data_IF_185324012808
#
_entry.id   IF_185324012808
#
_cell.length_a   1.000
_cell.length_b   1.000
_cell.length_c   1.000
_cell.angle_alpha   90.00
_cell.angle_beta   90.00
_cell.angle_gamma   90.00
#
_symmetry.space_group_name_H-M   'P 1'
#
loop_
_entity.id
_entity.type
_entity.pdbx_description
1 polymer ?
#
# COMPACT_ATOMS: atom_id res chain seq x y z
N UNK A 1 0.92 -24.45 9.14
CA UNK A 1 1.39 -23.25 9.20
C UNK A 1 2.65 -23.68 10.17
N UNK A 2 3.25 -24.96 10.42
CA UNK A 2 4.27 -25.52 10.93
C UNK A 2 5.33 -26.73 9.64
N UNK A 3 4.24 -26.74 8.97
CA UNK A 3 4.68 -27.15 7.79
C UNK A 3 6.03 -26.74 6.67
N UNK A 4 6.42 -27.33 5.68
CA UNK A 4 7.57 -27.06 4.70
C UNK A 4 7.77 -25.80 4.20
N UNK A 5 6.24 -25.45 3.59
CA UNK A 5 5.98 -24.31 3.34
C UNK A 5 6.05 -22.96 3.66
N UNK A 6 6.26 -23.15 5.15
CA UNK A 6 6.32 -21.43 6.37
C UNK A 6 7.58 -21.34 6.71
N UNK A 7 8.03 -20.64 6.88
CA UNK A 7 9.46 -20.20 6.94
C UNK A 7 9.44 -20.47 8.62
N UNK A 8 10.89 -20.37 9.15
CA UNK A 8 11.06 -20.59 10.67
C UNK A 8 10.78 -19.24 11.56
N UNK A 9 10.72 -17.90 11.21
CA UNK A 9 9.82 -16.92 11.68
C UNK A 9 8.64 -17.37 12.12
N UNK A 10 8.19 -17.52 10.82
CA UNK A 10 6.33 -18.01 10.95
C UNK A 10 6.16 -19.29 12.33
N UNK A 11 6.97 -20.22 11.80
CA UNK A 11 6.94 -21.76 12.51
C UNK A 11 7.17 -20.85 14.11
N UNK A 12 8.02 -20.24 14.26
CA UNK A 12 8.21 -19.53 15.84
C UNK A 12 7.19 -18.94 16.68
N UNK A 13 6.69 -18.14 15.50
CA UNK A 13 5.51 -17.32 16.31
C UNK A 13 4.25 -17.95 16.38
N UNK A 14 4.27 -18.87 16.08
CA UNK A 14 2.94 -20.24 15.77
C UNK A 14 2.82 -21.01 16.81
N UNK A 15 4.35 -21.50 17.19
CA UNK A 15 5.12 -22.15 18.18
C UNK A 15 4.73 -21.43 20.01
N UNK A 16 4.91 -20.45 19.58
CA UNK A 16 4.75 -19.49 21.06
C UNK A 16 3.28 -19.32 21.21
N UNK A 17 2.46 -18.86 20.37
CA UNK A 17 0.86 -18.58 20.45
C UNK A 17 0.33 -19.94 21.06
N UNK A 18 0.87 -21.69 20.87
CA UNK A 18 0.72 -22.82 20.91
C UNK A 18 1.57 -23.03 22.55
N UNK A 19 2.15 -22.41 22.96
CA UNK A 19 3.12 -22.57 24.54
C UNK A 19 2.01 -21.76 25.19
N UNK A 20 1.68 -20.35 24.62
CA UNK A 20 0.90 -19.84 25.25
C UNK A 20 -0.36 -20.38 26.33
N UNK A 21 -0.20 -19.94 27.40
CA UNK A 21 -1.21 -20.32 28.02
C UNK A 21 -2.99 -19.75 27.87
N UNK A 22 -2.68 -18.09 27.36
CA UNK A 22 -3.62 -17.92 27.19
C UNK A 22 -4.04 -18.45 25.41
N UNK A 23 -5.22 -18.77 24.78
CA UNK A 23 -5.56 -18.76 23.92
C UNK A 23 -5.58 -17.60 22.85
N UNK A 24 -5.80 -17.00 23.54
CA UNK A 24 -6.93 -15.94 22.79
C UNK A 24 -6.42 -15.43 21.63
N UNK A 25 -5.07 -15.08 21.55
CA UNK A 25 -4.38 -14.50 20.19
C UNK A 25 -4.29 -15.65 19.00
N UNK A 26 -3.83 -16.96 19.56
CA UNK A 26 -3.96 -18.21 18.71
C UNK A 26 -5.32 -18.18 18.31
N UNK A 27 -6.53 -18.24 18.73
CA UNK A 27 -7.70 -18.56 18.32
C UNK A 27 -8.01 -17.26 17.24
N UNK A 28 -7.65 -16.08 17.47
CA UNK A 28 -8.20 -15.00 16.98
C UNK A 28 -7.12 -15.02 15.79
N UNK A 29 -6.36 -15.37 15.72
CA UNK A 29 -5.19 -15.11 14.84
C UNK A 29 -5.70 -16.74 13.43
N UNK A 30 -6.22 -17.93 13.78
CA UNK A 30 -6.63 -19.08 12.83
C UNK A 30 -8.53 -19.01 13.05
N UNK A 31 -9.48 -18.80 13.44
CA UNK A 31 -10.48 -19.12 13.57
C UNK A 31 -11.06 -18.88 12.46
N UNK A 32 -10.75 -17.84 11.69
CA UNK A 32 -11.14 -18.25 10.21
C UNK A 32 -9.98 -17.41 9.41
N UNK A 33 -10.36 -17.30 7.85
CA UNK A 33 -9.38 -16.47 6.63
C UNK A 33 -9.59 -15.39 6.86
N UNK A 34 -8.26 -14.30 6.60
CA UNK A 34 -8.73 -13.14 6.20
C UNK A 34 -9.29 -12.56 4.88
N UNK A 35 -10.33 -12.39 4.55
CA UNK A 35 -11.15 -12.17 3.68
C UNK A 35 -11.24 -11.06 3.01
N UNK A 36 -11.05 -11.21 1.35
CA UNK A 36 -10.89 -9.93 0.56
C UNK A 36 -11.68 -9.44 0.21
N UNK A 37 -11.98 -8.81 0.88
CA UNK A 37 -13.28 -8.04 0.87
C UNK A 37 -13.63 -7.23 -0.43
N UNK A 38 -14.72 -6.17 -0.77
CA UNK A 38 -14.51 -5.06 -1.59
C UNK A 38 -13.24 -4.23 -1.52
N UNK A 39 -12.37 -4.57 -2.79
CA UNK A 39 -11.02 -4.09 -2.75
C UNK A 39 -9.80 -4.41 -2.18
N UNK A 40 -10.13 -5.65 -1.09
CA UNK A 40 -8.81 -5.74 -0.87
C UNK A 40 -9.07 -6.37 0.79
N UNK A 41 -7.40 -6.29 1.29
CA UNK A 41 -7.67 -7.12 2.64
C UNK A 41 -7.52 -6.24 3.74
N UNK A 42 -7.66 -6.22 4.85
CA UNK A 42 -6.95 -5.35 6.15
C UNK A 42 -7.37 -6.19 7.07
N UNK A 43 -6.40 -6.13 8.12
CA UNK A 43 -5.98 -6.85 9.63
C UNK A 43 -4.84 -6.50 10.05
N UNK A 44 -5.02 -7.12 11.29
CA UNK A 44 -3.53 -6.86 12.57
C UNK A 44 -2.67 -7.54 11.96
N UNK A 45 -1.47 -7.20 11.62
CA UNK A 45 -0.06 -8.01 10.71
C UNK A 45 0.16 -9.18 12.22
N UNK A 46 1.01 -10.15 11.45
CA UNK A 46 1.05 -11.76 12.02
C UNK A 46 0.85 -13.03 11.46
N UNK A 47 1.40 -13.83 12.31
CA UNK A 47 1.16 -15.32 11.89
C UNK A 47 -0.19 -15.97 12.20
N UNK A 48 -0.76 -16.35 10.94
CA UNK A 48 -2.25 -16.46 10.94
C UNK A 48 -2.52 -16.68 9.61
N UNK A 49 -4.20 -17.28 8.98
CA UNK A 49 -4.79 -17.22 8.12
C UNK A 49 -5.63 -15.88 8.19
N UNK A 50 -5.97 -15.34 9.69
CA UNK A 50 -6.96 -13.95 9.55
C UNK A 50 -5.91 -12.88 9.91
N UNK A 51 -4.94 -12.89 9.67
CA UNK A 51 -3.80 -12.05 10.00
C UNK A 51 -3.19 -11.39 8.37
N UNK A 52 -2.48 -10.45 8.42
CA UNK A 52 -1.80 -9.79 7.30
C UNK A 52 -0.26 -10.72 7.51
N UNK A 53 -0.07 -10.94 6.53
CA UNK A 53 1.69 -11.26 6.52
C UNK A 53 1.61 -11.70 5.11
N UNK A 54 2.80 -12.20 4.54
CA UNK A 54 3.55 -12.85 3.34
C UNK A 54 2.51 -13.47 2.55
N UNK A 55 2.19 -14.59 3.69
CA UNK A 55 0.89 -15.92 2.84
C UNK A 55 0.09 -15.10 2.51
N UNK A 56 -1.01 -14.39 3.25
CA UNK A 56 -2.06 -14.18 2.90
C UNK A 56 -1.84 -12.84 1.96
N UNK A 57 -0.93 -12.47 2.05
CA UNK A 57 -0.80 -11.34 0.62
C UNK A 57 -0.67 -12.20 -1.01
N UNK A 58 0.44 -13.10 -0.05
CA UNK A 58 0.58 -14.16 -1.64
C UNK A 58 -0.38 -14.69 -2.32
N UNK A 59 -1.69 -15.03 -1.22
CA UNK A 59 -2.69 -16.08 -1.53
C UNK A 59 -3.66 -14.90 -2.45
N UNK A 60 -4.02 -13.70 -1.71
CA UNK A 60 -4.41 -12.66 -2.08
C UNK A 60 -3.97 -12.54 -3.56
N UNK A 61 -2.40 -11.82 -4.20
CA UNK A 61 -1.79 -11.68 -5.36
C UNK A 61 -1.83 -13.21 -5.98
N UNK A 62 -2.00 -13.92 -5.54
CA UNK A 62 -2.09 -15.25 -6.63
C UNK A 62 -3.70 -15.39 -7.26
N UNK A 63 -4.61 -15.04 -6.33
CA UNK A 63 -5.94 -14.95 -7.09
C UNK A 63 -6.22 -13.98 -8.34
N UNK A 64 -5.63 -12.55 -7.66
CA UNK A 64 -5.79 -11.92 -8.76
C UNK A 64 -5.37 -11.85 -9.80
N UNK A 65 -3.41 -12.77 -9.65
CA UNK A 65 -3.20 -12.81 -11.25
C UNK A 65 -4.26 -14.02 -11.84
N UNK A 66 -4.71 -14.85 -11.82
CA UNK A 66 -5.31 -15.76 -11.88
C UNK A 66 -6.93 -15.10 -12.50
N UNK A 67 -7.02 -14.24 -11.74
CA UNK A 67 -8.14 -13.38 -12.15
C UNK A 67 -7.61 -12.07 -13.20
N UNK A 68 -6.84 -11.65 -13.57
CA UNK A 68 -6.24 -11.28 -14.51
C UNK A 68 -6.07 -11.66 -15.87
N UNK A 69 -5.33 -12.72 -15.98
CA UNK A 69 -4.95 -14.19 -17.09
C UNK A 69 -6.23 -14.00 -17.88
N UNK A 70 -8.06 -13.99 -17.05
CA UNK A 70 -8.56 -14.65 -17.54
C UNK A 70 -9.41 -13.15 -18.22
N UNK A 71 -9.34 -12.13 -17.86
CA UNK A 71 -9.82 -10.71 -17.86
C UNK A 71 -9.12 -10.39 -18.98
N UNK A 72 -7.89 -10.20 -19.31
CA UNK A 72 -6.53 -9.94 -20.42
C UNK A 72 -6.14 -10.67 -21.32
N UNK A 73 -6.97 -11.98 -21.84
CA UNK A 73 -6.14 -13.09 -21.91
C UNK A 73 -5.49 -12.91 -23.27
N UNK A 74 -6.34 -11.59 -24.01
CA UNK A 74 -6.00 -11.41 -25.61
C UNK A 74 -4.92 -10.18 -25.56
N UNK A 75 -4.67 -9.85 -24.33
CA UNK A 75 -3.13 -9.02 -24.08
C UNK A 75 -1.57 -9.90 -24.15
N UNK A 76 -0.77 -9.30 -24.92
CA UNK A 76 0.50 -9.96 -25.15
C UNK A 76 1.52 -9.78 -23.48
N UNK A 77 1.43 -8.83 -22.97
CA UNK A 77 1.67 -7.96 -21.50
C UNK A 77 1.18 -7.95 -20.53
N UNK A 78 0.21 -8.82 -19.68
CA UNK A 78 -0.77 -7.82 -18.58
C UNK A 78 0.57 -6.79 -17.21
N UNK A 79 0.14 -5.92 -17.16
CA UNK A 79 1.26 -5.12 -16.60
C UNK A 79 0.03 -4.73 -15.12
N UNK A 80 0.59 -4.72 -14.05
CA UNK A 80 0.52 -3.95 -12.39
C UNK A 80 1.17 -2.64 -12.28
N UNK A 81 0.75 -2.22 -11.09
CA UNK A 81 1.47 -1.03 -10.40
C UNK A 81 1.31 -1.67 -9.02
N UNK A 82 2.69 -1.30 -8.59
CA UNK A 82 2.50 -1.11 -6.73
C UNK A 82 3.54 -0.62 -6.34
N UNK A 83 2.35 0.42 -5.24
CA UNK A 83 3.12 1.17 -4.37
C UNK A 83 2.81 0.84 -2.90
N UNK A 84 3.32 1.12 -1.82
CA UNK A 84 3.31 0.81 -0.11
C UNK A 84 3.45 2.41 0.79
N UNK A 85 2.81 2.18 1.86
CA UNK A 85 2.98 3.44 2.39
C UNK A 85 4.05 2.85 3.74
N UNK A 86 4.21 3.76 4.62
CA UNK A 86 5.56 4.17 5.88
C UNK A 86 5.48 2.78 6.77
N UNK A 87 3.75 1.94 6.53
CA UNK A 87 3.81 1.15 7.83
C UNK A 87 5.05 0.04 7.78
N UNK A 88 5.04 -0.72 8.78
CA UNK A 88 6.14 -2.03 8.99
C UNK A 88 5.46 -3.11 7.58
N UNK A 89 6.52 -3.51 7.47
CA UNK A 89 6.11 -4.91 6.38
C UNK A 89 5.37 -4.20 5.36
N UNK A 90 5.10 -2.78 5.11
CA UNK A 90 4.11 -2.63 3.89
C UNK A 90 5.65 -2.50 2.57
N UNK A 91 6.53 -2.60 2.52
CA UNK A 91 7.84 -2.34 2.00
C UNK A 91 8.15 -3.81 1.41
N UNK A 92 8.01 -4.99 2.58
CA UNK A 92 8.24 -6.18 2.63
C UNK A 92 6.69 -7.04 1.69
N UNK A 93 5.90 -6.58 2.17
CA UNK A 93 4.65 -6.91 1.44
C UNK A 93 4.43 -6.68 -0.31
N UNK A 94 4.55 -5.37 -0.59
CA UNK A 94 4.78 -4.78 -1.29
C UNK A 94 5.55 -5.80 -2.59
N UNK A 95 6.96 -6.20 -1.99
CA UNK A 95 8.08 -7.70 -2.64
C UNK A 95 7.43 -8.30 -2.78
N UNK A 96 6.79 -9.12 -1.82
CA UNK A 96 6.24 -10.32 -1.92
C UNK A 96 5.08 -10.16 -3.36
N UNK A 97 3.91 -9.18 -3.24
CA UNK A 97 2.93 -9.16 -4.40
C UNK A 97 3.62 -8.81 -5.75
N UNK A 98 4.76 -8.16 -6.13
CA UNK A 98 5.89 -8.12 -7.36
C UNK A 98 6.69 -9.42 -7.24
N UNK A 99 6.69 -10.05 -6.57
CA UNK A 99 7.30 -12.01 -7.12
C UNK A 99 6.17 -12.79 -7.27
N UNK A 100 5.14 -12.72 -6.79
CA UNK A 100 3.86 -13.19 -6.97
C UNK A 100 3.68 -12.99 -8.37
N UNK A 101 3.42 -11.75 -8.48
CA UNK A 101 2.80 -11.17 -9.92
C UNK A 101 3.83 -11.58 -10.87
N UNK A 102 4.94 -11.26 -11.21
CA UNK A 102 6.22 -11.51 -11.77
C UNK A 102 6.07 -13.10 -11.83
N UNK A 103 6.15 -14.28 -11.46
CA UNK A 103 6.04 -15.48 -10.85
C UNK A 103 5.06 -15.81 -12.08
N UNK A 104 4.09 -14.93 -12.11
CA UNK A 104 2.91 -15.61 -13.01
C UNK A 104 2.90 -14.78 -14.40
N UNK A 105 4.26 -14.19 -14.60
CA UNK A 105 4.34 -13.59 -15.98
C UNK A 105 3.81 -12.21 -16.52
N UNK A 106 3.77 -11.93 -15.28
CA UNK A 106 2.98 -10.11 -15.45
C UNK A 106 4.02 -8.91 -14.86
N UNK A 107 3.78 -8.16 -16.09
CA UNK A 107 4.68 -7.18 -15.70
C UNK A 107 4.65 -6.26 -14.56
N UNK A 108 5.49 -5.93 -13.71
CA UNK A 108 5.22 -5.06 -12.14
C UNK A 108 6.35 -4.19 -12.57
N UNK A 109 5.48 -2.67 -12.32
CA UNK A 109 5.89 -1.58 -11.81
C UNK A 109 6.24 -1.57 -10.03
N UNK A 110 6.95 -1.37 -9.81
CA UNK A 110 6.85 -1.18 -8.33
C UNK A 110 7.54 0.03 -7.95
N UNK A 111 6.94 0.70 -6.76
CA UNK A 111 7.68 2.36 -6.30
C UNK A 111 9.04 1.95 -5.43
N UNK A 112 9.90 2.89 -5.33
CA UNK A 112 11.30 2.60 -5.15
C UNK A 112 11.33 2.49 -3.80
N UNK A 113 10.28 3.84 -3.57
CA UNK A 113 9.71 3.89 -1.83
C UNK A 113 8.37 3.68 -1.86
N UNK A 114 7.84 4.74 -0.34
CA UNK A 114 6.46 4.51 -0.40
C UNK A 114 6.17 6.39 -1.23
N UNK A 115 5.17 5.98 -1.76
CA UNK A 115 4.08 6.61 -2.19
C UNK A 115 2.51 6.72 -2.00
N UNK A 116 2.21 7.72 -2.06
CA UNK A 116 0.64 8.28 -1.33
C UNK A 116 -0.20 7.50 -3.00
N UNK A 117 -1.28 6.82 -2.20
CA UNK A 117 -2.88 5.86 -2.97
C UNK A 117 -3.31 7.01 -4.16
N UNK A 118 -2.96 8.43 -4.21
CA UNK A 118 -3.84 8.70 -5.53
C UNK A 118 -2.30 8.85 -7.03
N UNK A 119 -1.41 8.56 -6.41
CA UNK A 119 -0.30 8.75 -7.53
C UNK A 119 0.08 7.21 -7.94
N UNK A 120 -0.32 5.82 -7.11
CA UNK A 120 -0.17 4.57 -7.43
C UNK A 120 -1.66 4.91 -8.19
N UNK A 121 -3.16 5.40 -8.30
CA UNK A 121 -3.92 5.25 -9.14
C UNK A 121 -3.31 6.16 -10.58
N UNK A 122 -2.33 7.35 -10.35
CA UNK A 122 -2.20 7.69 -11.46
C UNK A 122 -0.95 6.84 -12.40
N UNK A 123 -0.26 6.09 -12.12
CA UNK A 123 0.80 5.20 -12.50
C UNK A 123 0.01 3.95 -13.44
N UNK A 124 -1.05 3.66 -12.64
CA UNK A 124 -1.84 2.50 -12.92
C UNK A 124 -2.41 3.05 -14.39
N UNK A 125 -2.82 4.48 -14.52
CA UNK A 125 -3.70 4.85 -16.03
C UNK A 125 -1.92 5.47 -16.92
N UNK A 126 -1.17 5.63 -16.55
CA UNK A 126 -0.23 6.37 -17.22
C UNK A 126 0.90 5.25 -17.99
N UNK A 127 0.99 4.20 -17.06
CA UNK A 127 1.92 3.10 -17.03
C UNK A 127 0.97 2.28 -17.96
N UNK A 128 -0.44 2.06 -18.63
CA UNK A 128 -1.11 1.05 -18.72
C UNK A 128 -1.36 0.20 -18.71
N UNK A 129 -1.36 0.20 -17.22
CA UNK A 129 -1.86 -0.69 -16.31
C UNK A 129 -3.30 -1.60 -16.37
N UNK A 130 -3.34 -3.30 -16.26
CA UNK A 130 -4.58 -3.93 -16.28
C UNK A 130 -4.85 -3.49 -14.64
N UNK A 131 -4.01 -3.48 -13.93
CA UNK A 131 -4.44 -3.58 -12.47
C UNK A 131 -3.63 -3.17 -11.67
N UNK A 132 -3.48 -2.44 -10.57
CA UNK A 132 -2.34 -1.90 -8.87
C UNK A 132 -2.74 -2.46 -7.86
N UNK A 133 -1.72 -2.07 -6.63
CA UNK A 133 -1.95 -2.44 -5.41
C UNK A 133 -1.29 -1.81 -4.60
N UNK A 134 -1.66 -1.18 -3.60
CA UNK A 134 -1.28 -0.20 -2.78
C UNK A 134 -1.24 -0.94 -1.36
N UNK A 135 -0.35 -1.67 -0.26
CA UNK A 135 0.02 -2.08 0.62
C UNK A 135 0.08 -0.71 1.67
N UNK A 136 -1.15 -0.46 2.09
CA UNK A 136 -1.62 0.42 2.93
C UNK A 136 -3.15 0.09 4.09
N UNK A 137 -3.10 0.33 5.71
CA UNK A 137 -4.40 0.40 5.81
C UNK A 137 -4.86 1.50 6.27
N UNK A 138 -3.91 3.01 5.52
CA UNK A 138 -4.74 3.87 5.59
C UNK A 138 -4.39 4.63 6.93
N UNK A 139 -5.47 5.24 7.95
CA UNK A 139 -4.54 5.70 9.21
C UNK A 139 -5.42 5.02 10.31
N UNK A 140 -5.51 3.15 10.36
CA UNK A 140 -5.67 2.84 11.52
C UNK A 140 -4.54 2.75 12.54
N UNK A 141 -4.09 2.02 13.54
CA UNK A 141 -3.53 1.84 14.41
C UNK A 141 -2.29 1.24 13.94
N UNK A 142 -1.24 0.90 14.25
CA UNK A 142 0.05 0.52 14.07
C UNK A 142 0.30 -1.05 13.43
N UNK A 143 -0.76 -1.77 14.35
CA UNK A 143 -0.79 -2.92 14.14
C UNK A 143 -1.07 -3.49 13.03
N UNK A 144 -2.30 -2.79 12.34
CA UNK A 144 -2.80 -3.39 11.09
C UNK A 144 -1.88 -2.89 9.54
N UNK A 145 -2.16 -3.69 8.79
CA UNK A 145 -1.89 -3.17 7.75
C UNK A 145 -3.14 -3.65 6.76
N UNK A 146 -2.77 -3.53 5.73
CA UNK A 146 -3.97 -3.86 4.11
C UNK A 146 -3.49 -3.80 2.84
N UNK A 147 -3.86 -4.73 2.08
CA UNK A 147 -3.76 -4.49 0.52
C UNK A 147 -4.79 -4.21 -0.44
N UNK A 148 -4.87 -3.36 -1.13
CA UNK A 148 -5.71 -2.67 -1.44
C UNK A 148 -5.74 -2.95 -3.19
N UNK A 149 -6.59 -3.52 -4.25
CA UNK A 149 -6.49 -3.77 -5.26
C UNK A 149 -7.18 -2.73 -5.99
N UNK A 150 -6.64 -2.19 -6.96
CA UNK A 150 -6.96 -1.01 -8.36
C UNK A 150 -7.68 -2.09 -9.49
N UNK A 151 -8.23 -1.53 -10.49
CA UNK A 151 -8.69 -1.72 -11.76
C UNK A 151 -7.97 -0.99 -12.62
N UNK A 152 -8.35 -1.28 -13.89
CA UNK A 152 -7.50 -0.59 -14.63
C UNK A 152 -7.64 0.92 -15.60
N UNK A 153 -8.75 1.26 -14.71
CA UNK A 153 -9.16 2.71 -14.79
C UNK A 153 -8.57 3.54 -13.71
N UNK A 154 -7.83 2.98 -12.84
CA UNK A 154 -7.44 3.23 -11.69
C UNK A 154 -8.22 3.75 -10.32
N UNK A 155 -9.25 3.49 -10.74
CA UNK A 155 -10.16 3.50 -9.11
C UNK A 155 -9.95 2.45 -8.26
N UNK A 156 -10.13 2.01 -7.12
CA UNK A 156 -10.60 1.07 -6.21
C UNK A 156 -11.15 -0.14 -6.68
N UNK A 157 -10.64 -1.40 -7.05
CA UNK A 157 -11.51 -2.37 -7.65
C UNK A 157 -13.11 -2.44 -6.84
N UNK A 158 -13.96 -2.70 -7.78
CA UNK A 158 -15.28 -2.83 -7.15
C UNK A 158 -15.97 -3.80 -8.32
N UNK A 159 -17.39 -4.39 -8.15
CA UNK A 159 -18.22 -5.17 -8.55
C UNK A 159 -17.89 -4.96 -10.63
N UNK A 160 -18.09 -6.30 -11.06
CA UNK A 160 -17.63 -7.17 -11.11
C UNK A 160 -16.12 -8.15 -10.71
N UNK A 161 -15.64 -7.03 -10.97
CA UNK A 161 -13.54 -7.33 -10.86
C UNK A 161 -13.40 -7.96 -8.88
N UNK A 162 -13.85 -7.15 -8.13
CA UNK A 162 -13.74 -7.74 -6.98
C UNK A 162 -14.27 -8.78 -6.50
N UNK A 163 -15.41 -9.42 -7.01
CA UNK A 163 -15.99 -11.07 -7.19
C UNK A 163 -15.11 -11.35 -7.27
N UNK A 164 -14.74 -11.33 -9.04
CA UNK A 164 -14.09 -12.20 -9.54
C UNK A 164 -13.24 -12.73 -9.05
N UNK A 165 -12.20 -11.59 -8.53
CA UNK A 165 -10.91 -11.96 -7.55
C UNK A 165 -11.24 -12.48 -6.34
N UNK A 166 -12.07 -12.55 -5.86
CA UNK A 166 -12.43 -13.70 -4.24
C UNK A 166 -12.31 -14.25 -4.54
N UNK A 167 -13.82 -15.09 -5.74
CA UNK A 167 -13.68 -16.36 -6.27
C UNK A 167 -12.39 -16.74 -6.60
N UNK A 168 -11.95 -16.30 -7.24
CA UNK A 168 -10.21 -16.84 -7.21
C UNK A 168 -9.11 -16.82 -6.41
N UNK A 169 -9.22 -16.10 -5.41
CA UNK A 169 -8.43 -16.00 -4.11
C UNK A 169 -8.92 -17.31 -3.45
N UNK A 170 -10.07 -17.67 -3.22
CA UNK A 170 -10.68 -18.38 -2.41
C UNK A 170 -10.77 -19.81 -2.96
N UNK A 171 -10.02 -20.15 -4.25
CA UNK A 171 -9.20 -21.49 -4.85
C UNK A 171 -8.17 -21.28 -4.15
N UNK A 172 -7.22 -20.76 -4.27
CA UNK A 172 -5.92 -20.73 -3.51
C UNK A 172 -6.46 -21.22 -1.63
N UNK A 173 -6.07 -22.27 -1.96
CA UNK A 173 -6.05 -23.26 -0.09
C UNK A 173 -5.09 -24.25 0.48
N UNK A 174 -3.58 -23.59 -0.43
CA UNK A 174 -2.46 -24.08 0.25
C UNK A 174 -1.83 -23.17 -0.24
N UNK A 175 -1.06 -23.10 0.79
CA UNK A 175 0.39 -22.27 0.38
C UNK A 175 1.45 -22.74 -0.96
N UNK A 176 1.09 -23.84 -1.24
CA UNK A 176 2.08 -24.14 -2.27
C UNK A 176 1.37 -23.90 -3.60
N UNK A 177 -0.02 -23.48 -3.67
CA UNK A 177 -0.74 -22.83 -4.94
C UNK A 177 -0.19 -21.60 -5.15
N UNK A 178 0.45 -20.91 -4.30
CA UNK A 178 0.89 -19.43 -4.41
C UNK A 178 2.63 -19.58 -5.20
N UNK A 179 3.23 -19.13 -6.51
CA UNK A 179 4.12 -18.80 -6.77
C UNK A 179 4.99 -17.50 -6.12
N UNK A 180 5.47 -18.01 -5.23
CA UNK A 180 6.60 -17.07 -4.44
C UNK A 180 7.56 -16.57 -4.68
N UNK A 181 8.22 -17.47 -6.06
CA UNK A 181 9.73 -17.25 -6.56
C UNK A 181 9.75 -16.23 -7.83
N UNK A 182 10.35 -14.85 -7.44
CA UNK A 182 9.53 -13.69 -8.70
C UNK A 182 10.89 -14.02 -9.57
N UNK A 183 10.24 -13.22 -10.83
CA UNK A 183 11.01 -13.36 -12.46
C UNK A 183 11.15 -11.76 -12.38
N UNK A 184 12.72 -11.76 -11.99
CA UNK A 184 13.19 -10.03 -11.66
C UNK A 184 13.25 -9.45 -13.14
N UNK A 185 13.02 -9.92 -14.27
CA UNK A 185 13.54 -9.00 -15.75
C UNK A 185 11.79 -9.05 -15.89
N UNK A 186 11.04 -8.94 -14.96
CA UNK A 186 9.29 -8.54 -14.76
C UNK A 186 9.20 -7.54 -14.04
N UNK A 187 10.36 -7.32 -12.96
CA UNK A 187 10.22 -6.21 -12.05
C UNK A 187 10.56 -4.86 -12.79
N UNK A 188 10.14 -4.16 -12.57
CA UNK A 188 10.69 -2.88 -12.93
C UNK A 188 10.60 -1.59 -11.87
N UNK A 189 11.93 -1.33 -11.34
CA UNK A 189 11.56 0.00 -10.03
C UNK A 189 11.35 1.33 -10.90
N UNK A 190 10.27 1.62 -10.44
CA UNK A 190 9.87 3.01 -10.71
C UNK A 190 9.64 4.24 -9.31
N UNK A 191 9.89 5.55 -9.70
CA UNK A 191 10.29 6.55 -9.08
C UNK A 191 9.98 8.27 -9.39
N UNK A 192 10.92 8.96 -9.29
CA UNK A 192 11.18 10.09 -9.80
C UNK A 192 10.54 10.33 -10.83
N UNK A 193 10.54 9.67 -11.83
CA UNK A 193 10.11 10.15 -13.19
C UNK A 193 8.67 10.19 -14.07
N UNK A 194 8.29 9.33 -12.58
CA UNK A 194 6.81 9.25 -12.27
C UNK A 194 6.24 9.99 -11.34
N UNK A 195 7.51 10.44 -10.30
CA UNK A 195 6.27 11.50 -9.31
C UNK A 195 6.16 13.07 -9.85
N UNK A 196 7.47 12.91 -11.27
CA UNK A 196 7.27 14.51 -12.00
C UNK A 196 6.16 14.15 -12.89
N UNK A 197 5.68 13.60 -13.29
CA UNK A 197 4.57 13.04 -14.14
C UNK A 197 3.48 13.37 -13.50
N UNK A 198 3.89 13.36 -12.41
CA UNK A 198 2.17 13.30 -11.52
C UNK A 198 2.57 14.89 -11.15
N UNK A 199 3.29 15.33 -10.77
CA UNK A 199 3.06 16.61 -10.20
C UNK A 199 2.67 17.50 -11.30
N UNK A 200 3.40 17.22 -12.67
CA UNK A 200 3.33 18.31 -13.05
C UNK A 200 1.07 18.23 -13.67
N UNK A 201 1.18 16.81 -14.01
CA UNK A 201 -0.31 16.74 -13.90
C UNK A 201 -1.37 17.36 -13.02
N UNK A 202 -1.01 17.43 -11.91
CA UNK A 202 -1.70 17.95 -10.82
C UNK A 202 -1.55 19.42 -11.12
N UNK A 203 -0.61 20.04 -11.24
CA UNK A 203 -0.31 21.74 -11.59
C UNK A 203 -1.00 21.93 -12.61
N UNK A 204 -1.58 20.94 -13.32
CA UNK A 204 -2.56 21.39 -14.64
C UNK A 204 -4.08 21.65 -14.28
N UNK A 205 -4.59 21.02 -12.53
CA UNK A 205 -5.09 20.71 -11.90
C UNK A 205 -5.62 22.93 -11.26
N UNK A 206 -4.75 23.60 -11.10
CA UNK A 206 -4.82 24.74 -10.51
C UNK A 206 -6.24 25.58 -11.33
N UNK A 207 -6.96 25.89 -10.15
CA UNK A 207 -8.49 26.91 -10.42
C UNK A 207 -8.30 28.42 -10.27
N UNK A 208 -6.75 28.51 -9.74
CA UNK A 208 -6.71 29.86 -9.61
C UNK A 208 -4.75 30.28 -9.18
N UNK A 209 -4.13 30.17 -10.32
CA UNK A 209 -2.51 30.70 -10.61
C UNK A 209 -2.41 31.85 -9.97
N UNK A 210 -3.46 33.13 -10.29
CA UNK A 210 -3.46 34.07 -10.43
C UNK A 210 -3.07 33.91 -8.50
N UNK A 211 -4.10 33.79 -8.02
CA UNK A 211 -4.23 34.27 -6.50
C UNK A 211 -3.08 33.51 -6.28
N UNK A 212 -2.66 32.49 -6.46
CA UNK A 212 -1.28 31.96 -5.65
C UNK A 212 -0.40 32.96 -5.78
N UNK A 213 -0.15 33.44 -6.99
CA UNK A 213 1.40 34.27 -7.32
C UNK A 213 1.13 35.20 -6.36
N UNK A 214 -0.30 35.85 -6.08
CA UNK A 214 -0.50 36.81 -5.09
C UNK A 214 -0.22 36.80 -3.70
N UNK A 215 -0.46 35.02 -3.47
CA UNK A 215 -0.11 34.99 -2.13
C UNK A 215 0.94 33.67 -1.94
N UNK A 216 2.36 33.53 -2.31
CA UNK A 216 2.97 33.13 -3.05
C UNK A 216 3.79 32.41 -1.48
N UNK A 217 3.58 33.60 -0.51
CA UNK A 217 4.64 33.93 0.38
C UNK A 217 3.56 33.62 1.82
N UNK A 218 2.39 33.47 1.66
CA UNK A 218 1.54 32.67 2.97
C UNK A 218 2.01 31.65 3.71
N UNK A 219 2.07 31.81 4.72
CA UNK A 219 2.94 31.00 5.90
C UNK A 219 1.87 29.73 5.88
N UNK A 220 2.10 28.28 5.34
CA UNK A 220 1.74 27.00 5.67
C UNK A 220 2.62 26.31 6.06
N UNK A 221 1.99 25.81 7.28
CA UNK A 221 2.64 24.52 7.65
C UNK A 221 1.78 23.24 7.55
N UNK A 222 2.61 22.34 7.43
CA UNK A 222 2.67 21.02 6.82
C UNK A 222 3.34 19.74 7.50
N UNK A 223 2.32 19.08 8.21
CA UNK A 223 3.09 17.92 8.18
C UNK A 223 2.47 16.69 7.59
N UNK A 224 3.09 15.31 7.39
CA UNK A 224 2.96 13.97 6.58
C UNK A 224 2.36 13.38 7.94
N UNK A 225 2.42 13.64 9.29
CA UNK A 225 2.56 12.66 10.47
C UNK A 225 3.07 11.29 10.30
N UNK A 226 4.01 11.48 9.84
CA UNK A 226 5.37 10.27 9.71
C UNK A 226 5.04 9.65 8.00
N UNK A 227 3.65 9.75 7.21
CA UNK A 227 3.48 8.86 6.36
C UNK A 227 3.52 9.37 4.82
N UNK A 228 3.24 9.13 3.78
CA UNK A 228 3.51 9.34 2.40
C UNK A 228 3.49 10.61 2.00
N UNK A 229 3.01 11.51 2.31
CA UNK A 229 2.92 12.82 2.06
C UNK A 229 3.64 13.63 2.52
N UNK A 230 5.21 13.00 3.03
CA UNK A 230 6.74 13.69 3.20
C UNK A 230 7.21 14.31 2.21
N UNK A 231 7.41 13.90 0.90
CA UNK A 231 8.19 14.03 -0.64
C UNK A 231 7.57 14.79 -1.37
N UNK A 232 5.84 14.34 -1.68
CA UNK A 232 5.34 14.77 -2.90
C UNK A 232 4.33 16.08 -2.01
N UNK A 233 3.91 16.04 -1.27
CA UNK A 233 3.17 17.45 -0.79
C UNK A 233 3.64 18.63 -0.56
N UNK A 234 4.62 18.52 -0.39
CA UNK A 234 5.77 20.37 -0.20
C UNK A 234 6.48 20.12 -1.68
N UNK A 235 6.33 19.34 -2.37
CA UNK A 235 6.90 19.66 -3.46
C UNK A 235 5.95 19.87 -4.77
N UNK A 236 4.41 19.50 -4.45
CA UNK A 236 3.43 20.32 -5.06
C UNK A 236 3.17 21.70 -5.03
N UNK A 237 3.03 22.01 -3.60
CA UNK A 237 3.35 23.44 -3.31
C UNK A 237 3.74 24.08 -3.53
N UNK A 238 5.44 23.56 -3.79
CA UNK A 238 6.48 24.41 -4.06
C UNK A 238 6.07 24.24 -5.85
N UNK A 239 5.42 23.55 -6.67
CA UNK A 239 5.05 23.46 -7.56
C UNK A 239 4.13 24.17 -8.19
N UNK A 240 3.07 24.50 -7.25
CA UNK A 240 2.28 25.69 -7.82
C UNK A 240 2.53 27.19 -7.29
N UNK A 241 3.77 27.27 -6.91
CA UNK A 241 4.53 28.65 -6.81
C UNK A 241 4.39 29.11 -4.89
N UNK A 242 4.05 28.28 -4.22
CA UNK A 242 4.10 28.76 -2.58
C UNK A 242 6.10 28.77 -2.35
N UNK A 243 6.37 29.45 -1.57
CA UNK A 243 7.97 29.64 -0.93
C UNK A 243 7.91 29.47 0.23
N UNK A 244 6.43 29.52 1.35
CA UNK A 244 6.85 29.80 2.65
C UNK A 244 6.74 28.68 3.26
N UNK A 245 7.03 27.07 2.96
CA UNK A 245 6.13 25.67 3.82
C UNK A 245 7.19 25.52 4.42
N UNK A 246 6.57 25.64 6.05
CA UNK A 246 6.90 24.76 7.42
C UNK A 246 6.94 23.49 7.56
N UNK A 247 7.70 23.25 7.87
CA UNK A 247 7.74 21.63 8.26
C UNK A 247 7.40 20.93 9.91
N UNK A 248 6.91 20.15 10.11
CA UNK A 248 7.37 19.86 11.39
C UNK A 248 8.56 18.53 11.81
N UNK A 249 9.74 18.82 12.11
CA UNK A 249 10.33 18.39 11.61
C UNK A 249 10.07 16.67 12.28
N UNK A 250 10.27 16.39 13.57
CA UNK A 250 9.58 15.22 13.97
C UNK A 250 8.59 14.39 13.54
N UNK A 251 7.63 14.82 12.49
CA UNK A 251 6.37 14.25 11.78
C UNK A 251 6.95 13.99 10.89
N UNK A 252 8.02 14.85 9.36
CA UNK A 252 9.06 14.27 8.72
C UNK A 252 9.37 13.22 8.57
N UNK A 253 9.73 12.53 9.85
CA UNK A 253 10.58 11.05 9.63
C UNK A 253 9.83 10.50 9.61
N UNK A 254 9.78 9.44 8.18
CA UNK A 254 8.86 8.36 7.96
C UNK A 254 9.40 7.16 8.64
N UNK A 255 7.84 6.47 9.30
CA UNK A 255 8.16 5.57 11.03
C UNK A 255 6.57 4.68 10.62
N UNK A 256 6.38 3.87 10.51
CA UNK A 256 5.49 2.34 10.58
C UNK A 256 4.93 3.05 12.22
N UNK A 257 5.76 3.48 13.39
CA UNK A 257 5.52 3.24 14.33
C UNK A 257 5.25 4.75 15.04
N UNK A 258 4.65 5.47 13.98
CA UNK A 258 4.30 6.47 14.51
C UNK A 258 4.42 7.52 15.96
N UNK A 259 5.27 7.91 16.11
CA UNK A 259 6.57 7.90 17.43
C UNK A 259 5.93 9.20 18.17
N UNK A 260 5.35 10.06 17.38
CA UNK A 260 4.32 11.15 18.07
C UNK A 260 3.39 11.14 18.22
N UNK A 261 2.42 10.05 17.61
CA UNK A 261 1.20 10.53 17.83
C UNK A 261 0.65 9.00 18.17
N UNK A 262 -0.27 8.44 18.77
CA UNK A 262 -1.05 7.73 19.08
C UNK A 262 -1.64 7.33 18.25
N UNK A 263 -2.64 7.44 16.96
CA UNK A 263 -3.45 7.39 16.27
C UNK A 263 -3.03 8.17 14.81
N UNK A 264 -2.24 7.52 13.90
CA UNK A 264 -1.97 8.65 12.78
C UNK A 264 -3.01 9.04 11.79
N UNK A 265 -4.51 9.22 12.55
CA UNK A 265 -5.36 9.77 11.88
C UNK A 265 -5.34 10.69 12.01
N UNK A 266 -5.75 12.08 11.21
CA UNK A 266 -5.49 13.46 11.18
C UNK A 266 -6.90 14.63 11.33
N UNK A 267 -7.67 13.32 11.41
CA UNK A 267 -9.06 14.05 12.32
C UNK A 267 -8.71 13.97 13.72
N UNK A 268 -7.95 13.35 14.42
CA UNK A 268 -8.04 13.65 15.77
C UNK A 268 -7.15 14.81 16.32
N UNK A 269 -7.75 15.70 17.06
CA UNK A 269 -6.31 17.09 17.20
C UNK A 269 -5.31 16.82 17.45
N UNK A 270 -5.28 15.94 18.43
CA UNK A 270 -4.19 15.17 18.93
C UNK A 270 -2.70 15.24 17.96
N UNK A 271 -2.87 14.76 16.78
CA UNK A 271 -2.32 14.44 15.70
C UNK A 271 -1.66 15.71 15.27
N UNK A 272 -2.22 16.51 14.93
CA UNK A 272 -2.07 17.87 14.62
C UNK A 272 -1.40 18.63 15.96
N UNK A 273 -1.54 18.73 16.72
CA UNK A 273 -1.02 19.56 18.06
C UNK A 273 0.39 20.13 17.37
N UNK A 274 1.35 19.41 17.35
CA UNK A 274 2.75 19.65 16.94
C UNK A 274 2.85 20.50 15.88
N UNK A 275 2.04 20.63 14.69
CA UNK A 275 1.67 21.88 13.58
C UNK A 275 1.26 22.82 14.20
N UNK A 276 0.20 22.65 15.05
CA UNK A 276 -0.40 24.30 15.53
C UNK A 276 0.62 24.41 16.41
N UNK A 277 1.53 24.20 17.28
CA UNK A 277 2.63 24.44 18.16
C UNK A 277 3.29 25.49 17.28
N UNK A 278 4.04 24.95 16.45
CA UNK A 278 5.00 25.69 14.92
C UNK A 278 4.13 26.52 14.44
N UNK A 279 2.78 27.15 14.34
CA UNK A 279 2.25 27.94 13.64
C UNK A 279 2.65 29.14 14.43
N UNK A 280 2.16 29.15 15.60
CA UNK A 280 2.36 30.52 16.39
C UNK A 280 3.88 30.83 16.22
#
# INVERSE_FOLDING_TARGET
WLGDGYDEETKAAVRAMLDNEDKTDLIEAFYKDLEFGTGGLRGIMGAGTNRMNIYTVGAATQGLSNYLKKAFADLPQIKVAIGHDCRNNSRKFAEVAADVFSANGIKVYLFDALRPTPEVSFAIRELGCQSGVILTASHNPKEYNGYKAYWNDGAQMIAPHDKNTIDEVNKITSVKDVKFRGNAELIEIIGEEIDRRYLDRIKTLSLSPEAIAHHHDMKIVYTPIHGTGVKLIPASLKNFGFTNIIHVPEQDVVSGDFPTVVSPNPEEPAALDMAITVSY
#
